data_IF_436257459192
#
_entry.id   IF_436257459192
#
_cell.length_a   1.000
_cell.length_b   1.000
_cell.length_c   1.000
_cell.angle_alpha   90.00
_cell.angle_beta   90.00
_cell.angle_gamma   90.00
#
_symmetry.space_group_name_H-M   'P 1'
#
loop_
_entity.id
_entity.type
_entity.pdbx_description
1 polymer ?
#
# COMPACT_ATOMS: atom_id res chain seq x y z
N UNK A 1 9.63 -45.76 13.65
CA UNK A 1 8.65 -46.72 14.30
C UNK A 1 7.80 -47.80 13.78
N UNK A 2 6.79 -47.51 13.40
CA UNK A 2 5.95 -47.91 12.49
C UNK A 2 6.14 -49.01 11.43
N UNK A 3 7.36 -48.18 10.57
CA UNK A 3 8.83 -49.30 9.78
C UNK A 3 9.04 -50.49 10.15
N UNK A 4 9.77 -50.22 11.93
CA UNK A 4 9.83 -50.98 12.21
C UNK A 4 9.37 -52.42 12.93
N UNK A 5 8.13 -51.90 13.01
CA UNK A 5 7.03 -53.19 13.92
C UNK A 5 6.31 -53.47 13.05
N UNK A 6 6.36 -53.11 11.45
CA UNK A 6 5.91 -53.90 10.41
C UNK A 6 6.76 -55.52 10.33
N UNK A 7 7.88 -55.46 11.01
CA UNK A 7 8.87 -56.12 11.29
C UNK A 7 8.71 -57.83 11.94
N UNK A 8 7.94 -57.02 13.41
CA UNK A 8 7.35 -58.11 13.97
C UNK A 8 6.96 -59.68 13.87
N UNK A 9 6.41 -60.37 14.68
CA UNK A 9 6.10 -61.67 14.06
C UNK A 9 4.78 -61.75 14.53
N UNK A 10 4.09 -60.73 15.49
CA UNK A 10 2.09 -60.33 15.79
C UNK A 10 1.48 -60.56 14.60
N UNK A 11 0.79 -60.78 13.75
CA UNK A 11 -0.12 -60.31 12.84
C UNK A 11 -0.82 -58.81 13.13
N UNK A 12 -1.46 -58.99 14.83
CA UNK A 12 -2.29 -58.09 14.61
C UNK A 12 -1.55 -56.70 14.62
N UNK A 13 0.20 -56.52 15.56
CA UNK A 13 0.72 -55.34 15.44
C UNK A 13 1.24 -54.56 14.41
N UNK A 14 1.85 -56.03 13.13
CA UNK A 14 1.73 -55.36 11.74
C UNK A 14 0.45 -54.78 11.22
N UNK A 15 -0.47 -55.38 11.13
CA UNK A 15 -2.01 -54.68 10.50
C UNK A 15 -1.95 -53.37 10.97
N UNK A 16 -1.99 -52.90 12.38
CA UNK A 16 -1.65 -51.96 12.80
C UNK A 16 -0.65 -50.78 12.62
N UNK A 17 0.88 -51.56 12.51
CA UNK A 17 2.12 -50.91 12.24
C UNK A 17 1.68 -50.53 10.77
N UNK A 18 1.01 -51.13 9.56
CA UNK A 18 0.93 -50.53 8.14
C UNK A 18 -0.03 -50.10 8.14
N UNK A 19 -1.37 -49.25 8.94
CA UNK A 19 -1.68 -48.49 9.01
C UNK A 19 -1.26 -47.58 9.59
N UNK A 20 -0.62 -47.29 10.51
CA UNK A 20 0.09 -46.08 10.87
C UNK A 20 1.24 -45.60 9.85
N UNK A 21 1.88 -46.39 9.18
CA UNK A 21 3.08 -45.90 8.26
C UNK A 21 2.11 -45.33 6.97
N UNK A 22 1.02 -46.01 6.61
CA UNK A 22 0.04 -45.32 5.46
C UNK A 22 -0.54 -44.22 5.88
N UNK A 23 -0.67 -43.59 7.39
CA UNK A 23 -1.43 -42.32 7.33
C UNK A 23 0.39 -41.36 7.77
N UNK A 24 1.45 -41.69 8.04
CA UNK A 24 1.98 -40.93 8.09
C UNK A 24 3.01 -40.76 6.62
N UNK A 25 2.82 -41.90 5.84
CA UNK A 25 3.30 -41.60 4.31
C UNK A 25 2.08 -40.59 3.86
N UNK A 26 1.10 -40.46 3.99
CA UNK A 26 0.17 -39.33 3.79
C UNK A 26 0.51 -38.29 4.17
N UNK A 27 0.38 -37.93 5.45
CA UNK A 27 0.59 -36.86 6.24
C UNK A 27 1.93 -35.60 5.98
N UNK A 28 3.11 -36.51 5.51
CA UNK A 28 4.41 -36.00 5.28
C UNK A 28 4.46 -35.29 3.96
N UNK A 29 3.54 -35.11 3.24
CA UNK A 29 3.94 -34.50 1.78
C UNK A 29 2.96 -33.04 2.32
N UNK A 30 2.19 -33.26 2.69
CA UNK A 30 0.93 -32.11 3.56
C UNK A 30 1.92 -31.46 4.65
N UNK A 31 3.06 -31.62 5.21
CA UNK A 31 3.26 -31.13 6.32
C UNK A 31 5.50 -30.48 5.45
N UNK A 32 5.65 -31.32 4.36
CA UNK A 32 6.65 -30.19 3.41
C UNK A 32 6.03 -29.42 2.93
N UNK A 33 4.37 -29.46 2.71
CA UNK A 33 3.91 -28.23 2.05
C UNK A 33 3.58 -26.90 2.89
N UNK A 34 3.04 -27.32 3.81
CA UNK A 34 2.65 -26.35 5.18
C UNK A 34 4.16 -25.69 5.55
N UNK A 35 5.45 -26.22 5.76
CA UNK A 35 6.82 -26.10 5.98
C UNK A 35 7.06 -25.51 5.06
N UNK A 36 7.11 -25.68 3.79
CA UNK A 36 7.64 -24.76 2.67
C UNK A 36 6.83 -23.22 2.62
N UNK A 37 5.28 -23.30 2.90
CA UNK A 37 4.28 -22.28 3.19
C UNK A 37 5.14 -21.28 4.50
N UNK A 38 5.62 -22.18 5.20
CA UNK A 38 6.12 -21.53 6.08
C UNK A 38 7.49 -20.69 6.15
N UNK A 39 8.42 -21.25 5.46
CA UNK A 39 9.75 -20.47 5.09
C UNK A 39 9.94 -19.54 4.20
N UNK A 40 8.88 -19.04 3.50
CA UNK A 40 8.48 -18.19 2.71
C UNK A 40 8.83 -16.96 3.53
N UNK A 41 9.33 -16.12 3.44
CA UNK A 41 9.84 -14.84 4.23
C UNK A 41 8.78 -13.96 3.54
N UNK A 42 7.91 -13.55 5.53
CA UNK A 42 7.13 -12.42 5.56
C UNK A 42 7.49 -11.24 4.66
N UNK A 43 6.91 -10.43 4.05
CA UNK A 43 7.00 -9.52 3.62
C UNK A 43 6.81 -8.76 5.04
N UNK A 44 7.42 -7.57 5.67
CA UNK A 44 7.67 -6.49 6.27
C UNK A 44 6.40 -5.26 6.07
N UNK A 45 6.02 -5.51 4.94
CA UNK A 45 4.98 -4.58 4.51
C UNK A 45 3.31 -5.37 4.22
N UNK A 46 3.08 -6.90 4.53
CA UNK A 46 2.13 -7.41 4.48
C UNK A 46 1.23 -7.08 5.86
N UNK A 47 2.06 -6.45 7.36
CA UNK A 47 1.28 -6.45 7.95
C UNK A 47 0.74 -5.24 8.67
N UNK A 48 1.11 -4.28 7.37
CA UNK A 48 0.42 -2.59 7.53
C UNK A 48 -0.73 -2.75 6.93
N UNK A 49 -1.50 -1.47 7.72
CA UNK A 49 -2.48 -0.83 7.24
C UNK A 49 -2.80 -0.74 5.01
N UNK A 50 -3.59 -0.77 4.41
CA UNK A 50 -3.75 -0.40 3.17
C UNK A 50 -4.43 0.48 2.93
N UNK A 51 -3.97 1.51 1.96
CA UNK A 51 -4.82 2.61 1.38
C UNK A 51 -5.03 1.64 -0.44
N UNK A 52 -6.35 1.81 -0.53
CA UNK A 52 -6.90 1.64 -1.68
C UNK A 52 -7.60 2.39 -2.67
N UNK A 53 -7.47 2.90 -3.73
CA UNK A 53 -7.80 3.72 -4.59
C UNK A 53 -8.47 3.05 -5.82
N UNK A 54 -9.72 3.66 -6.49
CA UNK A 54 -10.54 2.90 -7.57
C UNK A 54 -10.33 4.24 -8.37
N UNK A 55 -10.31 4.08 -9.57
CA UNK A 55 -10.42 4.88 -10.88
C UNK A 55 -11.73 4.25 -11.83
N UNK A 56 -12.70 4.86 -12.35
CA UNK A 56 -13.06 4.68 -13.23
C UNK A 56 -12.11 4.84 -14.98
N UNK A 57 -12.17 4.15 -15.00
CA UNK A 57 -10.98 3.15 -16.67
C UNK A 57 -11.82 3.74 -17.80
N UNK A 58 -11.57 3.18 -18.80
CA UNK A 58 -11.89 3.12 -20.08
C UNK A 58 -13.95 2.44 -19.94
N UNK A 59 -14.56 3.39 -20.10
CA UNK A 59 -15.93 3.14 -20.19
C UNK A 59 -17.24 4.35 -19.71
N UNK A 60 -16.18 5.49 -19.91
CA UNK A 60 -17.41 6.53 -19.24
C UNK A 60 -17.92 6.76 -17.63
N UNK A 61 -19.42 6.74 -17.81
CA UNK A 61 -20.09 6.83 -16.61
C UNK A 61 -20.15 5.14 -16.41
N UNK A 62 -20.64 3.91 -17.17
CA UNK A 62 -20.37 2.87 -16.64
C UNK A 62 -19.12 2.13 -16.22
N UNK A 63 -17.66 2.83 -16.61
CA UNK A 63 -16.44 3.02 -15.58
C UNK A 63 -16.79 2.96 -14.07
N UNK A 64 -17.53 4.53 -14.16
CA UNK A 64 -17.31 5.16 -12.84
C UNK A 64 -18.75 4.14 -12.15
N UNK A 65 -19.44 3.65 -12.44
CA UNK A 65 -20.82 2.92 -11.74
C UNK A 65 -19.84 1.93 -11.74
N UNK A 66 -19.04 0.94 -12.58
CA UNK A 66 -18.84 -0.10 -12.04
C UNK A 66 -17.06 0.09 -10.62
N UNK A 67 -16.91 1.49 -10.83
CA UNK A 67 -15.88 1.46 -9.57
C UNK A 67 -16.39 1.51 -8.23
N UNK A 68 -17.72 2.20 -8.57
CA UNK A 68 -18.78 2.00 -6.94
C UNK A 68 -18.99 0.94 -6.39
N UNK A 69 -19.25 -0.10 -7.98
CA UNK A 69 -19.40 -1.71 -7.05
C UNK A 69 -18.29 -2.34 -6.60
N UNK A 70 -17.46 -2.05 -7.24
CA UNK A 70 -15.87 -2.44 -6.60
C UNK A 70 -15.49 -2.09 -5.30
N UNK A 71 -15.99 -0.73 -5.19
CA UNK A 71 -15.53 -0.02 -3.48
C UNK A 71 -16.83 -1.02 -2.45
N UNK A 72 -18.00 -1.31 -3.19
CA UNK A 72 -18.74 -1.53 -1.89
C UNK A 72 -18.44 -3.24 -1.81
N UNK A 73 -17.85 -4.08 -2.79
CA UNK A 73 -17.26 -5.03 -3.26
C UNK A 73 -16.24 -5.40 -2.00
N UNK A 74 -15.33 -4.30 -1.59
CA UNK A 74 -14.21 -4.44 -0.92
C UNK A 74 -14.82 -4.06 0.49
N UNK A 75 -15.86 -3.05 1.04
CA UNK A 75 -16.27 -2.85 1.79
C UNK A 75 -16.89 -3.76 2.79
N UNK A 76 -17.98 -4.87 1.79
CA UNK A 76 -18.39 -6.01 2.65
C UNK A 76 -17.52 -6.89 2.48
N UNK A 77 -16.36 -7.58 1.81
CA UNK A 77 -14.97 -8.28 2.43
C UNK A 77 -14.05 -7.66 3.48
N UNK A 78 -13.83 -6.43 3.58
CA UNK A 78 -13.47 -5.99 4.83
C UNK A 78 -14.45 -6.10 6.06
N UNK A 79 -15.42 -6.02 6.06
CA UNK A 79 -16.80 -6.13 7.31
C UNK A 79 -16.52 -7.78 7.45
N UNK A 80 -16.29 -8.19 7.20
CA UNK A 80 -16.59 -9.84 6.81
C UNK A 80 -15.47 -9.99 7.53
N UNK A 81 -14.10 -9.66 6.83
CA UNK A 81 -12.91 -9.69 7.54
C UNK A 81 -12.35 -9.30 9.16
N UNK A 82 -13.62 -8.26 9.30
CA UNK A 82 -13.82 -7.22 10.70
C UNK A 82 -12.40 -6.21 10.55
N UNK A 83 -12.32 -6.06 9.79
CA UNK A 83 -11.42 -4.99 9.16
C UNK A 83 -12.23 -3.68 9.02
N UNK A 84 -11.54 -2.60 9.68
CA UNK A 84 -12.47 -1.19 9.46
C UNK A 84 -11.57 -0.59 8.02
N UNK A 85 -12.73 0.36 7.44
CA UNK A 85 -12.95 0.85 6.18
C UNK A 85 -13.32 2.66 6.69
N UNK A 86 -12.15 3.07 6.51
CA UNK A 86 -12.20 4.89 6.67
C UNK A 86 -11.78 5.68 5.16
N UNK A 87 -12.89 6.41 4.44
CA UNK A 87 -13.29 7.12 3.33
C UNK A 87 -12.04 8.09 3.49
N UNK A 88 -11.25 8.48 2.86
CA UNK A 88 -10.18 9.62 2.63
C UNK A 88 -10.75 10.80 1.79
N UNK A 89 -11.12 9.82 0.72
CA UNK A 89 -11.69 11.10 -0.72
C UNK A 89 -12.48 10.19 -1.44
N UNK A 90 -13.19 10.98 -1.99
CA UNK A 90 -14.05 10.62 -3.42
C UNK A 90 -14.47 11.59 -4.07
N UNK A 91 -14.44 11.27 -5.79
CA UNK A 91 -14.72 11.98 -6.77
C UNK A 91 -16.03 11.56 -7.24
N UNK A 92 -17.27 12.27 -7.44
CA UNK A 92 -18.28 10.97 -7.98
C UNK A 92 -18.40 11.46 -9.69
N UNK A 93 -19.29 10.08 -9.90
CA UNK A 93 -19.18 10.39 -11.26
C UNK A 93 -20.61 11.34 -11.61
N UNK A 94 -20.93 11.35 -12.80
CA UNK A 94 -21.96 12.01 -13.47
C UNK A 94 -23.36 11.40 -13.36
N UNK A 95 -23.46 10.42 -13.62
CA UNK A 95 -24.60 9.00 -14.01
C UNK A 95 -24.39 8.15 -12.22
N UNK A 96 -23.72 8.44 -11.15
CA UNK A 96 -23.87 7.65 -9.92
C UNK A 96 -22.43 7.32 -10.11
N UNK A 97 -22.15 6.13 -8.81
CA UNK A 97 -20.77 5.77 -8.95
C UNK A 97 -19.20 6.89 -8.58
N UNK A 98 -18.35 6.32 -8.60
CA UNK A 98 -16.85 6.82 -8.88
C UNK A 98 -16.15 7.27 -9.99
N UNK A 99 -15.96 8.82 -10.04
CA UNK A 99 -14.71 8.92 -11.12
C UNK A 99 -13.75 8.16 -10.67
N UNK A 100 -13.28 8.81 -8.98
CA UNK A 100 -12.01 8.37 -7.93
C UNK A 100 -12.20 7.88 -6.70
N UNK A 101 -12.48 7.35 -5.82
CA UNK A 101 -12.35 6.86 -4.73
C UNK A 101 -11.05 6.09 -3.92
N UNK A 102 -10.96 6.69 -2.81
CA UNK A 102 -9.44 6.40 -1.66
C UNK A 102 -9.77 6.10 -0.68
N UNK A 103 -9.73 5.32 -0.16
CA UNK A 103 -10.53 4.84 1.24
C UNK A 103 -9.17 4.02 2.08
N UNK A 104 -8.81 4.00 3.44
CA UNK A 104 -7.55 3.30 3.89
C UNK A 104 -8.49 2.24 5.18
N UNK A 105 -8.12 1.03 4.69
CA UNK A 105 -8.38 -0.30 5.33
C UNK A 105 -7.81 -0.72 6.70
N UNK A 106 -7.93 -0.74 7.63
CA UNK A 106 -6.86 -1.18 8.81
C UNK A 106 -7.53 -2.37 9.80
N UNK A 107 -6.60 -3.39 9.77
CA UNK A 107 -6.09 -4.48 10.63
C UNK A 107 -5.23 -5.21 10.25
N UNK A 108 -5.79 -6.29 10.62
CA UNK A 108 -4.58 -7.73 10.41
C UNK A 108 -4.28 -7.86 8.98
N UNK A 109 -2.77 -7.83 9.36
CA UNK A 109 -2.41 -8.07 7.66
C UNK A 109 -3.45 -7.69 6.41
N UNK A 110 -3.72 -6.45 6.40
CA UNK A 110 -4.25 -5.97 5.75
C UNK A 110 -3.62 -5.96 4.15
N UNK A 111 -2.52 -5.23 4.33
CA UNK A 111 -1.64 -5.16 2.73
C UNK A 111 -1.40 -6.25 2.06
N UNK A 112 -0.95 -7.21 2.67
CA UNK A 112 -0.98 -8.65 2.81
C UNK A 112 -1.62 -9.25 1.83
N UNK A 113 -2.82 -9.04 1.94
CA UNK A 113 -4.11 -9.38 1.35
C UNK A 113 -4.41 -9.10 0.06
N UNK A 114 -4.72 -7.25 0.17
CA UNK A 114 -5.15 -6.65 -0.76
C UNK A 114 -4.02 -6.33 -1.92
N UNK A 115 -3.14 -6.29 -1.59
CA UNK A 115 -1.46 -6.09 -2.25
C UNK A 115 -2.03 -6.62 -3.97
N UNK A 116 -2.82 -7.87 -3.85
CA UNK A 116 -2.97 -8.44 -5.14
C UNK A 116 -4.29 -8.33 -5.93
N UNK A 117 -4.74 -7.44 -5.26
CA UNK A 117 -5.87 -7.10 -5.91
C UNK A 117 -5.28 -5.37 -7.08
N UNK A 118 -3.99 -5.17 -6.96
CA UNK A 118 -3.68 -3.81 -7.65
C UNK A 118 -3.89 -4.33 -9.23
N UNK A 119 -4.51 -3.31 -9.88
CA UNK A 119 -4.45 -3.52 -11.63
C UNK A 119 -5.56 -3.32 -12.60
N UNK A 120 -6.03 -3.85 -13.71
CA UNK A 120 -6.87 -3.55 -14.29
C UNK A 120 -8.44 -4.41 -13.94
N UNK A 121 -9.40 -4.16 -13.54
CA UNK A 121 -10.91 -5.04 -13.58
C UNK A 121 -11.52 -4.89 -14.63
N UNK A 122 -12.24 -5.82 -15.58
CA UNK A 122 -13.09 -5.86 -16.75
C UNK A 122 -13.98 -5.77 -15.93
N UNK A 123 -15.80 -5.26 -16.87
CA UNK A 123 -16.65 -5.83 -16.60
C UNK A 123 -17.23 -5.78 -18.09
N UNK A 124 -18.43 -7.07 -17.43
CA UNK A 124 -19.15 -7.05 -19.11
C UNK A 124 -19.93 -7.18 -18.48
N UNK A 125 -21.05 -5.83 -18.74
CA UNK A 125 -22.66 -6.03 -18.55
C UNK A 125 -23.44 -5.25 -19.33
N UNK A 126 -24.55 -5.24 -19.37
CA UNK A 126 -25.66 -4.76 -20.23
C UNK A 126 -25.60 -3.20 -19.00
N UNK A 127 -24.68 -2.23 -19.21
CA UNK A 127 -24.90 -0.50 -18.16
C UNK A 127 -26.44 -0.48 -18.33
N UNK A 128 -26.75 0.20 -16.83
CA UNK A 128 -27.69 1.03 -16.46
C UNK A 128 -27.81 2.29 -17.47
N UNK A 129 -27.05 2.70 -17.75
CA UNK A 129 -27.09 3.63 -19.33
C UNK A 129 -27.51 3.14 -20.53
N UNK A 130 -27.67 1.91 -20.77
CA UNK A 130 -28.00 1.18 -22.24
C UNK A 130 -29.45 0.98 -22.51
N UNK A 131 -29.71 1.54 -23.45
CA UNK A 131 -31.16 1.39 -23.19
C UNK A 131 -31.46 0.29 -24.57
N UNK A 132 -31.07 -0.59 -25.35
CA UNK A 132 -30.93 -1.31 -26.28
C UNK A 132 -30.67 -2.48 -26.09
N UNK A 133 -30.54 -3.16 -24.20
CA UNK A 133 -29.83 -4.10 -24.21
C UNK A 133 -28.46 -4.94 -24.74
N UNK A 134 -27.82 -4.07 -25.05
CA UNK A 134 -26.24 -4.28 -25.46
C UNK A 134 -25.25 -4.39 -24.09
N UNK A 135 -24.36 -5.46 -24.36
CA UNK A 135 -23.32 -6.07 -23.44
C UNK A 135 -22.51 -4.75 -24.06
N UNK A 136 -21.81 -4.33 -22.84
CA UNK A 136 -20.89 -3.23 -22.83
C UNK A 136 -19.49 -3.85 -21.89
N UNK A 137 -18.17 -3.82 -22.37
CA UNK A 137 -16.91 -3.86 -21.65
C UNK A 137 -16.39 -2.80 -21.17
N UNK A 138 -16.33 -2.44 -19.66
CA UNK A 138 -15.57 -1.06 -19.43
C UNK A 138 -14.62 -1.52 -18.41
N UNK A 139 -13.86 -1.08 -17.67
CA UNK A 139 -12.76 -0.79 -17.12
C UNK A 139 -13.00 -0.22 -15.67
N UNK A 140 -12.51 -0.75 -14.70
CA UNK A 140 -11.81 0.07 -13.61
C UNK A 140 -10.02 -0.14 -13.13
N UNK A 141 -9.55 0.92 -12.89
CA UNK A 141 -8.27 0.62 -11.92
C UNK A 141 -8.62 0.73 -10.27
N UNK A 142 -7.52 -0.48 -9.74
CA UNK A 142 -7.77 -0.47 -8.56
C UNK A 142 -5.58 -0.49 -8.18
N UNK A 143 -5.28 0.60 -7.30
CA UNK A 143 -4.01 0.20 -6.72
C UNK A 143 -4.02 -0.11 -5.39
N UNK A 144 -3.42 -0.25 -5.03
CA UNK A 144 -3.83 -1.00 -2.92
C UNK A 144 -1.83 -0.18 -2.97
N UNK A 145 -2.10 0.36 -1.86
CA UNK A 145 -0.73 0.78 -1.31
C UNK A 145 -0.77 0.48 -0.07
N UNK A 146 0.72 0.19 0.72
CA UNK A 146 1.04 0.09 2.30
C UNK A 146 0.97 1.58 2.70
N UNK A 147 0.12 1.50 3.75
CA UNK A 147 0.39 2.89 4.75
C UNK A 147 1.56 3.08 5.21
N UNK A 148 1.97 4.31 5.14
CA UNK A 148 3.40 5.38 5.38
C UNK A 148 3.67 5.17 6.66
N UNK A 149 4.44 4.39 7.12
CA UNK A 149 5.00 4.39 8.61
C UNK A 149 5.07 6.30 9.34
N UNK A 150 5.01 6.78 10.20
CA UNK A 150 5.34 8.22 10.21
C UNK A 150 6.86 8.43 10.43
N UNK A 151 7.12 9.44 9.63
CA UNK A 151 8.53 9.87 9.30
C UNK A 151 9.25 10.47 10.63
N UNK A 152 9.62 9.88 11.45
CA UNK A 152 11.09 10.21 12.64
C UNK A 152 12.19 10.52 12.10
N UNK A 153 12.30 12.33 12.14
CA UNK A 153 13.41 13.06 11.60
C UNK A 153 14.19 12.85 12.72
N UNK A 154 15.60 12.07 12.50
CA UNK A 154 16.45 11.97 13.59
C UNK A 154 17.95 13.06 13.11
N UNK A 155 18.06 14.22 13.31
CA UNK A 155 18.80 14.93 13.61
C UNK A 155 19.91 14.89 14.76
N UNK A 156 21.36 14.38 14.22
CA UNK A 156 22.40 14.66 14.87
C UNK A 156 22.79 15.95 15.06
N UNK A 157 22.59 16.96 15.95
CA UNK A 157 23.20 17.34 16.53
C UNK A 157 24.09 18.04 16.77
N UNK A 158 25.21 16.98 16.73
CA UNK A 158 26.73 16.47 17.25
C UNK A 158 27.12 17.08 15.29
N UNK A 159 26.20 17.18 14.54
CA UNK A 159 27.30 17.02 13.16
C UNK A 159 26.85 18.54 12.78
N UNK A 160 26.01 19.65 13.30
CA UNK A 160 25.41 20.75 12.85
C UNK A 160 26.39 21.50 13.26
N UNK A 161 27.07 22.55 12.28
CA UNK A 161 28.25 23.82 12.57
C UNK A 161 27.20 24.77 12.53
N UNK A 162 27.60 25.33 13.03
CA UNK A 162 26.98 26.90 13.66
C UNK A 162 28.19 27.85 13.45
N UNK A 163 27.58 28.95 12.62
CA UNK A 163 28.28 30.38 12.45
C UNK A 163 27.29 31.24 12.94
N UNK A 164 27.88 32.39 13.78
CA UNK A 164 27.42 33.48 13.92
C UNK A 164 27.91 34.57 13.30
N UNK A 165 26.81 35.78 12.71
CA UNK A 165 26.73 36.91 11.82
C UNK A 165 26.05 37.71 12.52
N UNK A 166 26.61 39.28 12.27
CA UNK A 166 25.78 40.43 11.89
C UNK A 166 24.53 40.25 11.28
N UNK A 167 23.48 40.20 11.51
CA UNK A 167 22.45 40.43 11.04
C UNK A 167 22.22 41.86 10.54
N UNK A 168 22.18 42.45 9.37
CA UNK A 168 22.41 43.65 8.54
C UNK A 168 20.93 43.95 8.71
N UNK A 169 20.39 45.33 9.51
CA UNK A 169 19.32 45.70 9.07
C UNK A 169 19.39 47.45 9.36
N UNK A 170 18.45 47.84 8.96
CA UNK A 170 17.68 49.65 9.96
C UNK A 170 17.30 49.30 10.96
N UNK A 171 18.71 50.09 11.87
CA UNK A 171 18.11 49.98 13.52
C UNK A 171 18.86 50.18 14.06
N UNK A 172 19.02 50.88 15.54
CA UNK A 172 20.17 51.86 15.84
C UNK A 172 21.36 50.79 16.54
N UNK A 173 22.07 51.47 17.57
CA UNK A 173 23.80 51.31 17.83
C UNK A 173 23.97 49.77 17.92
N UNK A 174 23.30 48.88 18.95
CA UNK A 174 23.09 47.40 19.10
C UNK A 174 23.34 46.79 17.57
N UNK A 175 22.75 46.96 16.78
CA UNK A 175 22.53 45.78 15.29
C UNK A 175 24.03 45.91 14.68
N UNK A 176 24.65 46.44 14.47
CA UNK A 176 26.23 46.42 14.15
C UNK A 176 26.64 45.68 15.28
N UNK A 177 26.74 45.24 16.49
CA UNK A 177 27.86 45.09 17.56
C UNK A 177 27.06 43.67 18.27
N UNK A 178 26.27 43.18 17.71
CA UNK A 178 25.42 41.73 18.77
C UNK A 178 25.57 40.82 17.54
N UNK A 179 26.19 39.99 17.53
CA UNK A 179 26.09 38.85 16.13
C UNK A 179 25.02 37.92 16.88
N UNK A 180 24.00 38.59 16.38
CA UNK A 180 22.42 37.78 16.14
C UNK A 180 21.93 37.29 15.52
N UNK A 181 22.53 36.70 14.51
CA UNK A 181 22.42 36.18 13.60
C UNK A 181 23.01 34.77 13.69
N UNK A 182 22.29 33.67 13.21
CA UNK A 182 22.72 32.36 13.29
C UNK A 182 22.98 31.62 11.47
N UNK A 183 23.88 30.34 11.13
CA UNK A 183 23.77 29.92 10.41
C UNK A 183 24.19 28.52 10.52
N UNK A 184 22.82 27.97 10.30
CA UNK A 184 23.40 26.49 10.41
C UNK A 184 23.91 25.98 9.05
N UNK A 185 24.55 25.07 9.45
CA UNK A 185 25.04 23.80 8.29
C UNK A 185 25.07 22.45 8.49
N UNK A 186 24.27 21.74 8.02
CA UNK A 186 24.41 20.59 8.17
C UNK A 186 24.54 19.68 6.88
N UNK A 187 25.14 18.58 7.21
CA UNK A 187 25.19 17.47 5.45
C UNK A 187 24.19 16.34 6.16
N UNK A 188 23.41 16.23 5.41
CA UNK A 188 22.48 15.59 5.40
C UNK A 188 22.47 14.13 4.59
N UNK A 189 22.97 13.16 4.93
CA UNK A 189 23.20 11.60 4.08
C UNK A 189 21.58 11.03 4.30
N UNK A 190 21.45 11.34 2.78
CA UNK A 190 20.09 10.28 2.02
C UNK A 190 20.30 9.22 2.87
N UNK A 191 19.28 7.75 3.39
CA UNK A 191 19.70 7.00 3.74
C UNK A 191 19.32 5.92 3.21
N UNK A 192 18.87 6.05 1.82
CA UNK A 192 18.78 5.25 1.01
C UNK A 192 19.34 5.26 -0.70
N UNK A 193 20.23 6.46 -0.94
CA UNK A 193 21.13 6.76 -1.79
C UNK A 193 22.48 6.95 -1.86
N UNK A 194 22.31 7.16 -0.44
CA UNK A 194 24.08 7.03 0.69
C UNK A 194 24.43 8.91 0.04
N UNK A 195 23.94 9.78 -0.77
CA UNK A 195 24.44 10.55 -1.63
C UNK A 195 24.20 12.18 -0.34
N UNK A 196 24.86 12.86 -0.08
CA UNK A 196 25.61 13.27 0.80
C UNK A 196 24.80 14.98 0.28
N UNK A 197 23.56 15.74 0.81
CA UNK A 197 23.91 17.17 0.48
C UNK A 197 24.13 18.22 1.55
N UNK A 198 24.51 19.41 1.53
CA UNK A 198 24.85 20.36 2.44
C UNK A 198 23.74 21.02 2.65
N UNK A 199 23.02 21.40 3.69
CA UNK A 199 22.15 22.21 3.95
C UNK A 199 22.36 23.21 4.79
N UNK A 200 21.86 24.42 4.16
CA UNK A 200 22.52 25.65 4.75
C UNK A 200 21.40 26.64 4.93
N UNK A 201 20.71 26.82 6.81
CA UNK A 201 19.66 27.90 7.08
C UNK A 201 20.52 29.03 7.98
N UNK A 202 19.87 29.62 7.22
CA UNK A 202 19.66 31.05 7.66
C UNK A 202 19.00 31.92 9.08
N UNK A 203 18.81 32.43 9.58
CA UNK A 203 17.77 32.60 10.62
C UNK A 203 18.36 34.17 11.37
N UNK A 204 17.85 35.22 11.11
CA UNK A 204 17.97 36.37 11.70
C UNK A 204 16.91 37.28 12.39
N UNK A 205 15.74 36.58 12.36
CA UNK A 205 14.28 36.82 12.78
C UNK A 205 14.45 37.41 14.13
N UNK A 206 15.00 37.05 14.80
CA UNK A 206 15.20 37.89 16.57
C UNK A 206 16.49 38.63 16.42
N UNK A 207 16.24 39.37 17.62
CA UNK A 207 17.73 39.77 18.45
C UNK A 207 18.26 38.45 19.60
N UNK A 208 17.70 37.56 19.69
CA UNK A 208 18.61 36.84 20.56
C UNK A 208 18.55 35.35 19.66
N UNK A 209 20.23 35.62 19.99
CA UNK A 209 20.77 34.28 19.20
C UNK A 209 20.22 32.91 19.54
N UNK A 210 19.96 32.52 20.88
CA UNK A 210 19.64 30.90 21.31
C UNK A 210 18.38 31.25 20.42
N UNK A 211 17.43 31.75 20.20
CA UNK A 211 15.84 31.76 19.84
C UNK A 211 16.31 31.74 18.46
N UNK A 212 16.65 32.18 17.80
CA UNK A 212 17.27 32.02 16.10
C UNK A 212 18.17 30.59 16.08
N UNK A 213 18.71 30.14 16.96
CA UNK A 213 19.57 28.76 16.70
C UNK A 213 18.01 27.73 16.72
N UNK A 214 17.35 27.84 17.81
CA UNK A 214 15.52 27.49 18.24
C UNK A 214 15.27 27.27 16.83
N UNK A 215 14.94 28.32 15.95
CA UNK A 215 14.08 28.71 14.86
C UNK A 215 15.03 27.84 13.55
N UNK A 216 16.24 28.05 13.80
CA UNK A 216 16.82 27.29 12.83
C UNK A 216 17.16 25.80 12.43
N UNK A 217 16.88 25.32 13.94
CA UNK A 217 16.67 23.35 14.06
C UNK A 217 15.54 23.37 13.62
N UNK A 218 14.54 24.37 13.89
CA UNK A 218 13.27 24.07 13.62
C UNK A 218 12.68 23.96 11.86
N UNK A 219 13.06 24.43 11.34
CA UNK A 219 13.49 25.00 10.18
C UNK A 219 14.30 23.86 9.12
N UNK A 220 15.32 23.38 10.03
CA UNK A 220 16.23 21.91 9.47
C UNK A 220 15.25 20.61 9.57
N UNK A 221 14.53 20.45 10.55
CA UNK A 221 13.38 19.37 10.67
C UNK A 221 12.46 19.32 9.21
N UNK A 222 12.06 20.42 9.80
CA UNK A 222 10.79 20.54 8.24
C UNK A 222 11.76 20.56 6.94
N UNK A 223 12.51 21.04 6.65
CA UNK A 223 13.33 20.78 5.69
C UNK A 223 13.19 19.53 5.35
N UNK A 224 14.07 18.57 6.23
CA UNK A 224 14.60 17.23 5.98
C UNK A 224 13.09 16.37 5.99
N UNK A 225 12.05 16.36 6.85
CA UNK A 225 10.86 16.09 6.42
C UNK A 225 10.41 16.10 5.36
N UNK A 226 9.81 17.42 4.60
CA UNK A 226 9.15 17.91 3.58
C UNK A 226 9.99 16.83 2.09
N UNK A 227 11.85 16.85 2.20
CA UNK A 227 11.93 15.85 1.76
C UNK A 227 12.04 14.96 1.62
N UNK A 228 12.11 14.43 2.18
CA UNK A 228 11.52 12.27 2.64
C UNK A 228 10.21 12.16 2.03
N UNK A 229 9.35 12.92 2.57
CA UNK A 229 8.12 13.32 2.64
C UNK A 229 7.88 13.16 0.96
N UNK A 230 8.89 13.99 0.35
CA UNK A 230 8.11 14.21 -1.36
C UNK A 230 8.65 13.28 -2.19
N UNK A 231 10.21 11.79 -1.54
CA UNK A 231 10.87 11.08 -2.33
C UNK A 231 9.31 9.45 -1.54
N UNK A 232 8.65 9.91 -0.76
CA UNK A 232 8.10 8.78 -0.48
C UNK A 232 6.67 9.32 -1.48
N UNK A 233 6.15 10.31 -1.64
CA UNK A 233 5.23 10.48 -2.78
C UNK A 233 5.54 10.19 -4.23
N UNK A 234 6.75 10.40 -4.51
CA UNK A 234 7.58 10.04 -5.91
C UNK A 234 7.59 8.41 -5.87
N UNK A 235 7.79 7.69 -5.05
CA UNK A 235 7.87 6.47 -4.78
C UNK A 235 6.26 5.69 -5.12
N UNK A 236 5.59 6.42 -4.68
CA UNK A 236 4.03 6.45 -4.40
C UNK A 236 3.19 6.10 -5.66
N UNK A 237 4.11 7.67 -6.33
CA UNK A 237 3.33 7.68 -7.95
C UNK A 237 4.13 7.20 -8.87
N UNK A 238 5.10 6.55 -8.31
CA UNK A 238 5.93 5.87 -9.42
C UNK A 238 5.34 4.24 -9.43
N UNK A 239 5.02 3.63 -7.96
CA UNK A 239 4.32 2.45 -7.86
C UNK A 239 3.01 2.24 -8.49
N UNK A 240 2.59 3.27 -8.33
CA UNK A 240 1.16 3.96 -8.91
C UNK A 240 0.74 3.09 -10.27
N UNK A 241 2.02 3.83 -10.82
CA UNK A 241 1.84 3.92 -12.70
C UNK A 241 2.25 2.52 -13.14
N UNK A 242 3.06 1.86 -12.14
CA UNK A 242 3.46 0.59 -12.56
C UNK A 242 2.40 -0.23 -12.54
N UNK A 243 1.72 -0.19 -11.46
CA UNK A 243 0.37 -1.36 -11.14
C UNK A 243 -0.71 -1.00 -12.07
N UNK A 244 -1.26 0.39 -12.10
CA UNK A 244 -2.36 0.56 -13.15
C UNK A 244 -2.10 0.65 -14.31
N UNK A 245 -0.98 0.81 -15.16
CA UNK A 245 -0.50 0.90 -16.37
C UNK A 245 -1.65 2.12 -16.94
N UNK A 246 -1.78 1.77 -18.25
CA UNK A 246 -2.42 2.80 -18.96
C UNK A 246 -3.70 2.61 -18.80
N UNK A 247 -4.43 1.95 -18.03
CA UNK A 247 -6.01 1.65 -17.61
C UNK A 247 -6.54 1.01 -18.84
N UNK A 248 -5.90 0.40 -19.87
CA UNK A 248 -6.81 -0.16 -21.02
C UNK A 248 -7.13 -1.98 -20.59
N UNK A 249 -8.73 -1.74 -21.19
CA UNK A 249 -9.44 -3.45 -21.20
C UNK A 249 -8.67 -4.33 -21.56
N UNK A 250 -7.33 -4.10 -22.27
CA UNK A 250 -6.48 -4.80 -22.57
C UNK A 250 -5.43 -5.57 -21.57
N UNK A 251 -5.09 -5.02 -20.48
CA UNK A 251 -3.89 -5.15 -19.53
C UNK A 251 -5.48 -5.42 -18.54
N UNK A 252 -6.22 -6.22 -18.49
CA UNK A 252 -6.96 -6.63 -17.68
C UNK A 252 -5.91 -7.80 -16.10
N UNK A 253 -6.32 -7.76 -15.23
CA UNK A 253 -5.74 -8.55 -14.34
C UNK A 253 -7.25 -9.61 -13.91
N UNK A 254 -8.41 -9.15 -13.81
CA UNK A 254 -9.51 -9.91 -13.88
C UNK A 254 -10.81 -9.41 -14.62
N UNK A 255 -11.60 -10.11 -14.89
CA UNK A 255 -13.21 -10.01 -15.71
C UNK A 255 -13.92 -10.49 -14.96
N UNK A 256 -15.18 -9.59 -14.61
CA UNK A 256 -16.47 -9.78 -14.54
C UNK A 256 -17.54 -9.92 -15.29
N UNK A 257 -17.74 -11.01 -15.95
CA UNK A 257 -18.73 -11.34 -16.23
C UNK A 257 -19.95 -11.77 -16.09
N UNK A 258 -21.29 -10.09 -16.25
CA UNK A 258 -22.71 -10.77 -15.37
C UNK A 258 -23.00 -11.39 -16.47
N UNK A 259 -23.24 -11.57 -17.70
CA UNK A 259 -24.47 -12.75 -18.81
C UNK A 259 -24.05 -13.95 -18.26
N UNK A 260 -22.91 -14.32 -17.64
CA UNK A 260 -22.36 -15.31 -17.81
C UNK A 260 -22.05 -16.03 -16.43
N UNK A 261 -22.28 -15.42 -15.58
CA UNK A 261 -22.24 -15.10 -13.92
C UNK A 261 -21.43 -15.48 -13.37
N UNK A 262 -19.87 -15.38 -14.35
CA UNK A 262 -18.44 -16.07 -13.58
C UNK A 262 -17.20 -14.52 -13.96
N UNK A 263 -16.62 -15.39 -12.72
CA UNK A 263 -15.19 -13.73 -12.69
C UNK A 263 -14.06 -14.84 -12.79
N UNK A 264 -13.12 -13.93 -14.05
CA UNK A 264 -11.71 -14.78 -14.44
C UNK A 264 -11.01 -13.65 -13.98
N UNK A 265 -9.82 -14.26 -12.58
CA UNK A 265 -8.53 -13.94 -13.17
C UNK A 265 -7.69 -14.53 -13.95
N UNK A 266 -7.42 -13.55 -14.87
CA UNK A 266 -6.19 -13.65 -15.94
C UNK A 266 -4.87 -14.12 -15.69
N UNK A 267 -4.44 -13.85 -14.06
CA UNK A 267 -2.84 -14.38 -14.07
C UNK A 267 -2.32 -15.62 -13.54
N UNK A 268 -3.66 -16.51 -13.18
CA UNK A 268 -3.41 -17.58 -12.73
C UNK A 268 -4.25 -18.26 -12.78
N UNK A 269 -5.83 -17.98 -14.61
CA UNK A 269 -6.21 -18.55 -15.12
C UNK A 269 -7.39 -19.21 -14.19
N UNK A 270 -8.07 -18.42 -12.89
CA UNK A 270 -8.81 -19.30 -12.04
C UNK A 270 -10.04 -18.58 -12.69
N UNK A 271 -11.30 -18.98 -12.46
CA UNK A 271 -12.62 -19.01 -13.09
C UNK A 271 -13.59 -19.75 -11.67
N UNK A 272 -14.46 -18.70 -11.39
CA UNK A 272 -15.54 -19.10 -10.32
C UNK A 272 -17.00 -18.58 -10.96
N UNK A 273 -17.96 -19.23 -10.83
CA UNK A 273 -18.79 -19.28 -11.39
C UNK A 273 -19.96 -18.60 -10.25
N UNK A 274 -19.59 -17.88 -9.25
CA UNK A 274 -20.55 -17.44 -8.28
C UNK A 274 -20.21 -15.85 -8.11
N UNK A 275 -20.29 -15.24 -9.00
CA UNK A 275 -20.78 -13.45 -9.27
C UNK A 275 -21.14 -12.84 -8.54
N UNK A 276 -22.62 -13.14 -8.02
CA UNK A 276 -22.99 -12.42 -7.16
C UNK A 276 -22.45 -12.13 -5.76
N UNK A 277 -21.87 -13.62 -5.23
CA UNK A 277 -21.59 -14.10 -3.66
C UNK A 277 -20.23 -12.65 -3.70
N UNK A 278 -19.47 -13.22 -4.80
CA UNK A 278 -18.15 -12.33 -4.89
C UNK A 278 -17.89 -10.98 -5.01
N UNK A 279 -19.79 -10.50 -5.64
CA UNK A 279 -19.56 -9.04 -5.60
C UNK A 279 -20.26 -8.61 -4.37
N UNK A 280 -20.60 -9.53 -3.46
CA UNK A 280 -21.00 -9.65 -1.94
C UNK A 280 -19.96 -9.58 -1.01
N UNK A 281 -18.72 -9.64 -1.29
CA UNK A 281 -17.92 -9.53 -0.38
C UNK A 281 -16.99 -11.43 0.04
N UNK A 282 -17.63 -12.47 -0.61
CA UNK A 282 -17.33 -13.96 -0.22
C UNK A 282 -16.06 -14.75 -1.15
#
# INVERSE_FOLDING_TARGET
EARLMMAETDPEMREIAREEATACEARIPELEEEIKLLLVPADPQDDKNAIVEIRGGTGGDEAALFAGDLYRMYVKYCEMKGWKVALSSCSEGAAGGFKEIIFTVSGEKVYGTLKYESGVHRVQRVPATETQGRVHTSAATVAVLPEADEFDVEINEGEIKWDTFRSGGAGGQNVNKVESGVRLRYVWKNPNTGVSEEILIECTETRDQPKNKERALSRLRTFIYDKEHQKYIDDIASKRKTMVSTGDRSAKIRTYNYPQGRITDHRINYTIYNLAAFMDGD
#
